data_IF_412661395264
#
_entry.id   IF_412661395264
#
_cell.length_a   1.000
_cell.length_b   1.000
_cell.length_c   1.000
_cell.angle_alpha   90.00
_cell.angle_beta   90.00
_cell.angle_gamma   90.00
#
_symmetry.space_group_name_H-M   'P 1'
#
loop_
_entity.id
_entity.type
_entity.pdbx_description
1 polymer ?
#
# COMPACT_ATOMS: atom_id res chain seq x y z
N UNK A 1 -7.96 -55.46 -31.86
CA UNK A 1 -8.75 -54.07 -31.85
C UNK A 1 -8.60 -53.35 -30.88
N UNK A 2 -7.64 -52.22 -30.01
CA UNK A 2 -7.76 -51.55 -29.44
C UNK A 2 -8.94 -50.31 -29.25
N UNK A 3 -9.38 -50.36 -28.08
CA UNK A 3 -10.51 -49.82 -27.65
C UNK A 3 -10.70 -47.97 -28.41
N UNK A 4 -11.26 -47.85 -28.60
CA UNK A 4 -11.50 -46.16 -28.91
C UNK A 4 -12.36 -45.34 -28.32
N UNK A 5 -13.05 -46.08 -27.08
CA UNK A 5 -13.69 -45.60 -26.23
C UNK A 5 -12.70 -45.23 -24.92
N UNK A 6 -12.04 -46.21 -24.32
CA UNK A 6 -11.15 -45.67 -23.28
C UNK A 6 -10.39 -44.52 -23.66
N UNK A 7 -10.03 -44.01 -24.76
CA UNK A 7 -9.15 -42.85 -25.24
C UNK A 7 -10.35 -41.74 -25.16
N UNK A 8 -11.33 -41.88 -25.65
CA UNK A 8 -12.48 -40.80 -25.57
C UNK A 8 -12.97 -40.68 -23.91
N UNK A 9 -12.88 -41.59 -23.50
CA UNK A 9 -13.82 -41.60 -21.87
C UNK A 9 -12.33 -40.75 -21.21
N UNK A 10 -11.14 -41.09 -21.56
CA UNK A 10 -9.89 -40.55 -20.86
C UNK A 10 -9.53 -38.94 -21.41
N UNK A 11 -9.91 -38.61 -22.86
CA UNK A 11 -10.14 -37.50 -23.15
C UNK A 11 -10.96 -36.74 -22.41
N UNK A 12 -12.41 -37.04 -21.98
CA UNK A 12 -13.29 -36.43 -22.04
C UNK A 12 -13.25 -35.86 -20.46
N UNK A 13 -12.18 -36.77 -19.29
CA UNK A 13 -12.17 -36.76 -17.46
C UNK A 13 -11.19 -35.86 -18.00
N UNK A 14 -9.96 -35.48 -18.79
CA UNK A 14 -9.32 -34.55 -18.95
C UNK A 14 -9.81 -33.09 -19.40
N UNK A 15 -10.54 -33.49 -20.38
CA UNK A 15 -11.19 -32.05 -20.84
C UNK A 15 -12.27 -31.31 -19.18
N UNK A 16 -13.00 -32.68 -18.69
CA UNK A 16 -13.57 -31.52 -17.40
C UNK A 16 -12.97 -31.80 -16.27
N UNK A 17 -11.38 -31.89 -15.81
CA UNK A 17 -10.90 -31.32 -14.90
C UNK A 17 -9.92 -30.40 -15.34
N UNK A 18 -9.41 -29.69 -16.66
CA UNK A 18 -9.61 -28.29 -17.00
C UNK A 18 -10.47 -27.28 -17.08
N UNK A 19 -11.79 -27.74 -17.11
CA UNK A 19 -13.31 -26.68 -16.42
C UNK A 19 -12.98 -26.42 -15.19
N UNK A 20 -13.20 -27.79 -14.65
CA UNK A 20 -13.15 -27.80 -13.07
C UNK A 20 -11.85 -27.05 -12.85
N UNK A 21 -11.00 -27.03 -13.00
CA UNK A 21 -9.44 -25.95 -12.52
C UNK A 21 -9.96 -24.17 -13.17
N UNK A 22 -10.62 -24.19 -13.70
CA UNK A 22 -10.63 -22.65 -14.30
C UNK A 22 -11.51 -21.88 -13.41
N UNK A 23 -12.12 -22.45 -12.36
CA UNK A 23 -12.71 -22.10 -11.33
C UNK A 23 -12.55 -20.87 -10.15
N UNK A 24 -11.16 -21.55 -9.82
CA UNK A 24 -10.42 -20.86 -8.41
C UNK A 24 -9.86 -19.70 -8.61
N UNK A 25 -10.87 -18.51 -8.80
CA UNK A 25 -10.52 -17.55 -8.28
C UNK A 25 -9.94 -17.39 -6.53
N UNK A 26 -8.98 -17.15 -5.95
CA UNK A 26 -8.88 -16.91 -5.13
C UNK A 26 -9.37 -15.27 -4.38
N UNK A 27 -10.37 -15.27 -4.31
CA UNK A 27 -10.36 -13.70 -4.07
C UNK A 27 -9.41 -13.31 -2.74
N UNK A 28 -8.23 -12.87 -3.22
CA UNK A 28 -6.91 -13.18 -2.38
C UNK A 28 -7.95 -11.27 -1.30
N UNK A 29 -8.14 -12.38 0.45
CA UNK A 29 -8.70 -10.75 1.05
C UNK A 29 -7.47 -10.06 1.02
N UNK A 30 -7.63 -8.79 0.55
CA UNK A 30 -6.43 -8.35 0.73
C UNK A 30 -6.34 -6.93 1.97
N UNK A 31 -5.45 -7.22 2.61
CA UNK A 31 -5.60 -6.36 4.09
C UNK A 31 -5.74 -4.54 3.89
N UNK A 32 -6.60 -4.33 3.64
CA UNK A 32 -6.41 -2.86 3.92
C UNK A 32 -6.40 -1.85 5.04
N UNK A 33 -5.69 -0.75 4.68
CA UNK A 33 -4.84 -0.40 5.94
C UNK A 33 -5.11 1.17 5.52
N UNK A 34 -5.84 2.07 6.76
CA UNK A 34 -5.89 3.11 6.16
C UNK A 34 -5.83 4.03 7.70
N UNK A 35 -4.55 4.65 7.44
CA UNK A 35 -3.89 5.62 8.42
C UNK A 35 -4.29 7.17 8.15
N UNK A 36 -4.57 7.53 9.22
CA UNK A 36 -5.51 9.19 9.39
C UNK A 36 -3.97 9.71 10.21
N UNK A 37 -3.48 10.82 9.42
CA UNK A 37 -2.19 11.61 9.84
C UNK A 37 -2.47 12.86 9.86
N UNK A 38 -2.74 13.20 11.34
CA UNK A 38 -3.44 14.89 11.47
C UNK A 38 -2.21 15.44 12.19
N UNK A 39 -1.03 15.04 12.39
CA UNK A 39 0.15 15.46 13.41
C UNK A 39 0.45 16.83 13.25
N UNK A 40 0.82 17.59 14.10
CA UNK A 40 1.72 18.65 14.10
C UNK A 40 3.42 18.55 14.15
N UNK A 41 3.92 17.48 14.56
CA UNK A 41 5.08 17.26 14.78
C UNK A 41 5.57 16.30 14.08
N UNK A 42 7.05 17.07 13.44
CA UNK A 42 7.71 16.04 12.61
C UNK A 42 8.35 14.53 13.34
N UNK A 43 7.99 14.16 14.49
CA UNK A 43 9.11 13.24 14.82
C UNK A 43 7.46 11.58 15.00
N UNK A 44 6.92 12.67 15.01
CA UNK A 44 5.49 11.56 15.07
C UNK A 44 4.83 10.79 13.46
N UNK A 45 5.01 11.89 12.56
CA UNK A 45 5.14 11.74 11.05
C UNK A 45 6.08 10.74 10.62
N UNK A 46 7.16 11.03 10.90
CA UNK A 46 8.59 9.99 10.98
C UNK A 46 8.38 8.74 11.05
N UNK A 47 8.03 8.42 12.81
CA UNK A 47 7.56 7.49 13.09
C UNK A 47 6.39 6.44 12.63
N UNK A 48 5.48 7.15 12.03
CA UNK A 48 4.59 6.87 10.99
C UNK A 48 4.82 6.21 9.94
N UNK A 49 6.00 6.73 9.18
CA UNK A 49 6.33 6.53 7.97
C UNK A 49 7.09 5.18 8.20
N UNK A 50 7.68 5.32 9.58
CA UNK A 50 9.14 3.88 9.68
C UNK A 50 7.39 2.84 10.27
N UNK A 51 6.52 3.14 10.94
CA UNK A 51 5.26 1.71 11.01
C UNK A 51 4.65 1.35 9.89
N UNK A 52 4.34 2.55 8.82
CA UNK A 52 3.62 2.14 7.67
C UNK A 52 4.98 0.92 7.09
N UNK A 53 6.38 1.08 6.68
CA UNK A 53 7.44 0.31 6.07
C UNK A 53 7.36 -1.28 6.74
N UNK A 54 7.39 -1.31 7.99
CA UNK A 54 7.21 -1.99 9.29
C UNK A 54 6.14 -3.10 9.11
N UNK A 55 4.77 -2.38 8.46
CA UNK A 55 3.48 -3.30 8.17
C UNK A 55 3.93 -3.86 7.10
N UNK A 56 4.22 -3.17 6.33
CA UNK A 56 4.02 -3.92 4.96
C UNK A 56 4.96 -5.08 4.63
N UNK A 57 6.10 -4.54 5.89
CA UNK A 57 7.31 -5.92 5.72
C UNK A 57 6.87 -6.73 6.31
N UNK A 58 6.19 -6.69 7.45
CA UNK A 58 5.38 -7.94 7.79
C UNK A 58 4.26 -8.90 7.26
N UNK A 59 3.57 -7.76 6.16
CA UNK A 59 2.70 -8.66 5.41
C UNK A 59 3.29 -9.38 4.07
N UNK A 60 4.17 -8.82 3.44
CA UNK A 60 5.28 -9.23 2.17
C UNK A 60 5.61 -10.46 3.13
N UNK A 61 6.15 -10.92 4.23
CA UNK A 61 6.85 -11.93 5.21
C UNK A 61 6.07 -13.27 5.00
N UNK A 62 4.64 -12.73 5.12
CA UNK A 62 3.42 -13.91 5.12
C UNK A 62 2.80 -14.04 3.73
N UNK A 63 3.42 -13.21 2.88
CA UNK A 63 3.02 -13.60 1.36
C UNK A 63 1.28 -13.16 1.18
N UNK A 64 0.49 -11.98 2.33
CA UNK A 64 -0.47 -11.23 2.50
C UNK A 64 -0.62 -10.32 1.63
N UNK A 65 -1.25 -10.15 0.51
CA UNK A 65 -1.26 -8.46 -0.27
C UNK A 65 -2.03 -7.76 0.73
N UNK A 66 -1.53 -6.37 0.75
CA UNK A 66 -2.03 -5.45 1.75
C UNK A 66 -2.15 -3.81 1.08
N UNK A 67 -2.89 -3.12 1.03
CA UNK A 67 -3.22 -2.10 0.40
C UNK A 67 -2.97 -0.98 2.16
N UNK A 68 -1.97 -0.01 1.85
CA UNK A 68 -1.87 0.85 2.52
C UNK A 68 -2.16 1.87 2.09
N UNK A 69 -3.16 2.77 2.78
CA UNK A 69 -3.01 4.25 2.21
C UNK A 69 -3.29 5.28 3.51
N UNK A 70 -2.95 6.94 3.20
CA UNK A 70 -2.03 7.05 4.28
C UNK A 70 -3.31 8.79 3.32
N UNK A 71 -4.33 9.12 4.55
CA UNK A 71 -5.39 10.38 4.62
C UNK A 71 -4.47 11.35 5.43
N UNK A 72 -4.28 12.45 4.92
CA UNK A 72 -3.69 14.11 5.27
C UNK A 72 -4.60 14.82 5.98
N UNK A 73 -5.07 14.94 7.12
CA UNK A 73 -5.68 15.67 7.46
C UNK A 73 -5.12 16.64 8.75
N UNK A 74 -5.86 17.95 8.81
CA UNK A 74 -5.53 19.41 9.62
C UNK A 74 -4.12 19.67 9.41
N UNK A 75 -3.27 19.33 10.77
CA UNK A 75 -1.97 19.83 10.64
C UNK A 75 -1.03 18.85 9.51
N UNK A 76 -0.97 18.02 9.17
CA UNK A 76 -0.66 16.90 8.30
C UNK A 76 -0.61 17.25 6.93
N UNK A 77 -1.66 18.54 6.69
CA UNK A 77 -1.43 18.69 4.77
C UNK A 77 0.03 19.42 4.68
N UNK A 78 0.40 19.95 5.51
CA UNK A 78 1.95 20.70 5.88
C UNK A 78 2.88 20.00 4.68
N UNK A 79 2.95 18.63 4.98
CA UNK A 79 4.12 17.80 4.73
C UNK A 79 3.64 16.94 3.29
N UNK A 80 2.31 17.43 2.79
CA UNK A 80 1.83 17.02 0.92
C UNK A 80 2.00 18.05 0.15
N UNK A 81 2.16 19.00 0.48
CA UNK A 81 2.65 20.48 0.01
C UNK A 81 3.76 20.95 -0.25
N UNK A 82 4.59 21.88 -1.18
CA UNK A 82 5.37 22.65 -1.02
C UNK A 82 5.22 23.88 -0.44
N UNK A 83 3.82 24.71 -0.86
CA UNK A 83 3.11 25.70 -0.49
C UNK A 83 3.68 25.91 1.18
N UNK A 84 3.94 27.27 1.85
CA UNK A 84 4.33 27.55 3.06
C UNK A 84 3.28 27.62 3.47
N UNK A 85 1.95 27.75 3.20
CA UNK A 85 0.68 28.09 3.46
C UNK A 85 0.72 29.31 4.72
N UNK A 86 0.75 30.49 3.92
CA UNK A 86 1.39 31.92 4.31
C UNK A 86 0.15 32.41 4.84
N UNK A 87 -0.34 32.56 5.95
CA UNK A 87 -1.49 33.82 6.34
C UNK A 87 -2.68 32.44 6.90
N UNK A 88 -2.26 31.24 6.76
CA UNK A 88 -3.17 30.44 7.27
C UNK A 88 -2.74 29.72 8.61
N UNK A 89 -3.74 28.83 9.63
CA UNK A 89 -3.37 28.27 10.53
C UNK A 89 -2.21 27.32 10.62
N UNK A 90 -1.70 26.91 9.23
CA UNK A 90 -0.85 26.07 9.04
C UNK A 90 0.54 26.68 8.57
N UNK A 91 0.69 27.47 8.31
CA UNK A 91 1.51 28.55 8.25
C UNK A 91 3.27 28.06 8.35
N UNK A 92 4.15 27.69 7.78
CA UNK A 92 5.51 26.88 7.66
C UNK A 92 6.58 27.91 7.35
N UNK A 93 6.11 29.48 7.23
CA UNK A 93 7.76 30.46 6.64
C UNK A 93 8.19 30.35 7.14
N UNK A 94 8.25 30.54 8.59
CA UNK A 94 9.00 30.84 9.47
C UNK A 94 9.31 29.75 10.27
N UNK A 95 9.42 28.88 10.17
CA UNK A 95 9.67 27.49 10.88
C UNK A 95 10.74 27.00 10.08
N UNK A 96 11.81 27.51 9.79
CA UNK A 96 13.31 26.52 9.68
C UNK A 96 13.46 24.86 10.10
N UNK A 97 13.21 24.41 11.20
CA UNK A 97 13.73 23.39 11.50
C UNK A 97 13.02 22.30 11.15
N UNK A 98 11.30 23.22 10.55
CA UNK A 98 10.31 22.30 10.73
C UNK A 98 10.37 22.15 9.12
N UNK A 99 10.44 22.69 8.14
CA UNK A 99 10.48 22.85 7.31
C UNK A 99 12.02 21.96 6.41
N UNK A 100 12.76 22.32 6.78
CA UNK A 100 14.45 21.25 6.93
C UNK A 100 14.26 19.43 6.67
N UNK A 101 12.98 19.71 8.62
CA UNK A 101 12.36 17.93 8.25
C UNK A 101 11.38 17.61 7.43
N UNK A 102 10.56 18.73 7.19
CA UNK A 102 9.15 18.46 5.98
C UNK A 102 10.01 17.72 4.93
N UNK A 103 11.31 18.23 4.52
CA UNK A 103 11.96 18.00 2.86
C UNK A 103 12.69 16.80 2.96
N UNK A 104 13.15 16.24 4.38
CA UNK A 104 13.51 14.69 4.69
C UNK A 104 12.36 14.00 4.17
N UNK A 105 11.09 14.35 5.01
CA UNK A 105 9.70 13.42 5.37
C UNK A 105 9.16 13.42 3.83
N UNK A 106 8.84 14.06 3.14
CA UNK A 106 8.67 14.21 1.64
C UNK A 106 9.68 12.98 0.57
N UNK A 107 11.12 13.45 1.28
CA UNK A 107 11.61 12.24 0.38
C UNK A 107 11.51 10.65 0.52
N UNK A 108 11.28 10.76 1.88
CA UNK A 108 10.67 9.44 2.49
C UNK A 108 8.89 8.92 2.10
N UNK A 109 8.32 9.84 2.09
CA UNK A 109 7.09 9.39 2.01
C UNK A 109 6.84 8.71 -0.05
N UNK A 110 7.91 9.96 -0.63
CA UNK A 110 8.32 9.69 -2.30
C UNK A 110 8.75 8.70 -1.91
N UNK A 111 9.29 7.84 -1.84
CA UNK A 111 10.22 6.42 -1.64
C UNK A 111 9.36 5.74 -1.50
N UNK A 112 8.15 5.73 -0.47
CA UNK A 112 7.06 4.57 0.06
C UNK A 112 6.61 4.71 -1.23
N UNK A 113 6.38 5.44 -1.58
CA UNK A 113 4.80 5.79 -2.68
C UNK A 113 5.43 5.01 -4.19
N UNK A 114 6.96 5.29 -4.37
CA UNK A 114 7.32 4.73 -5.13
C UNK A 114 7.70 3.09 -5.32
N UNK A 115 8.47 2.50 -4.40
CA UNK A 115 8.53 1.19 -4.15
C UNK A 115 7.25 0.29 -3.44
N UNK A 116 6.03 1.21 -2.43
CA UNK A 116 5.53 -0.08 -1.81
C UNK A 116 3.81 0.50 -2.27
N UNK A 117 3.71 1.20 -3.24
CA UNK A 117 2.64 1.90 -4.04
C UNK A 117 1.18 2.33 -2.55
N UNK A 118 2.15 3.42 -1.85
CA UNK A 118 1.32 3.89 -0.45
C UNK A 118 0.32 5.03 -0.94
#
# INVERSE_FOLDING_TARGET
>A
MRQPFFMKLMLMLCFALCIASASARADEVSISVVYHVDYSETTRYSLTLTSVNNLLDAFDAELKPAEVSMVFVGNAIRYTTDNPMTGTPFDTANDAKFNADRQLLKERLASLIKSRHV
#
